data_IF_968992854199
#
_entry.id   IF_968992854199
#
_cell.length_a   1.000
_cell.length_b   1.000
_cell.length_c   1.000
_cell.angle_alpha   90.00
_cell.angle_beta   90.00
_cell.angle_gamma   90.00
#
_symmetry.space_group_name_H-M   'P 1'
#
loop_
_entity.id
_entity.type
_entity.pdbx_description
1 polymer ?
#
# COMPACT_ATOMS: atom_id res chain seq x y z
N UNK A 1 -14.38 17.53 -14.24
CA UNK A 1 -13.89 16.29 -13.18
C UNK A 1 -12.96 15.75 -14.09
N UNK A 2 -11.50 15.96 -13.52
CA UNK A 2 -10.19 15.59 -14.29
C UNK A 2 -10.21 13.96 -14.44
N UNK A 3 -10.37 13.18 -15.33
CA UNK A 3 -10.10 12.00 -15.21
C UNK A 3 -9.19 11.61 -14.62
N UNK A 4 -8.41 11.43 -13.36
CA UNK A 4 -7.43 11.30 -12.91
C UNK A 4 -6.67 10.11 -13.96
N UNK A 5 -5.37 10.19 -14.26
CA UNK A 5 -4.64 9.80 -15.11
C UNK A 5 -4.55 8.50 -14.43
N UNK A 6 -4.70 7.38 -15.38
CA UNK A 6 -4.61 5.95 -14.96
C UNK A 6 -3.29 5.75 -15.00
N UNK A 7 -2.34 5.40 -13.89
CA UNK A 7 -1.06 5.02 -14.44
C UNK A 7 -1.07 3.57 -14.18
N UNK A 8 -1.76 2.97 -15.59
CA UNK A 8 -1.76 1.37 -15.78
C UNK A 8 -0.30 0.97 -16.59
N UNK A 9 -0.35 0.03 -17.36
CA UNK A 9 0.46 -0.16 -17.86
C UNK A 9 0.87 0.44 -19.20
N UNK A 10 0.17 1.01 -19.79
CA UNK A 10 0.11 1.49 -21.11
C UNK A 10 0.45 3.13 -20.68
N UNK A 11 0.24 3.40 -19.77
CA UNK A 11 1.08 4.79 -19.21
C UNK A 11 2.54 4.67 -19.01
N UNK A 12 2.90 3.41 -18.18
CA UNK A 12 4.50 3.12 -18.21
C UNK A 12 5.20 2.77 -19.17
N UNK A 13 4.49 1.85 -20.10
CA UNK A 13 5.08 1.75 -21.36
C UNK A 13 5.13 2.91 -22.17
N UNK A 14 4.43 3.72 -22.13
CA UNK A 14 4.93 5.08 -22.99
C UNK A 14 5.92 5.91 -22.24
N UNK A 15 5.87 6.25 -21.05
CA UNK A 15 6.74 6.81 -20.03
C UNK A 15 8.24 5.98 -20.42
N UNK A 16 8.37 4.74 -20.27
CA UNK A 16 9.65 4.31 -20.52
C UNK A 16 10.46 4.45 -21.55
N UNK A 17 9.26 4.54 -23.09
CA UNK A 17 9.92 5.02 -24.26
C UNK A 17 10.33 6.38 -24.30
N UNK A 18 9.39 7.04 -23.72
CA UNK A 18 9.94 8.51 -23.86
C UNK A 18 10.97 8.98 -22.44
N UNK A 19 11.59 8.05 -21.81
CA UNK A 19 12.77 8.27 -21.23
C UNK A 19 13.87 7.54 -21.78
N UNK A 20 13.54 6.80 -22.80
CA UNK A 20 14.64 6.10 -22.92
C UNK A 20 15.50 5.00 -22.73
N UNK A 21 14.41 3.74 -22.23
CA UNK A 21 14.91 2.58 -21.59
C UNK A 21 14.19 1.38 -22.73
N UNK A 22 15.13 1.58 -23.67
CA UNK A 22 14.64 0.70 -24.56
C UNK A 22 15.09 -0.98 -24.68
N UNK A 23 16.01 -1.46 -23.89
CA UNK A 23 16.67 -2.49 -23.31
C UNK A 23 15.51 -2.96 -22.41
N UNK A 24 14.71 -2.15 -21.60
CA UNK A 24 13.67 -2.55 -20.80
C UNK A 24 12.46 -2.91 -21.76
N UNK A 25 11.84 -2.06 -22.47
CA UNK A 25 10.95 -2.67 -23.49
C UNK A 25 10.92 -3.47 -24.44
N UNK A 26 12.36 -4.11 -24.74
CA UNK A 26 12.16 -5.27 -25.52
C UNK A 26 12.86 -6.35 -24.80
N UNK A 27 12.68 -6.54 -23.55
CA UNK A 27 12.85 -7.57 -22.16
C UNK A 27 11.42 -7.75 -21.81
N UNK A 28 10.29 -6.82 -22.07
CA UNK A 28 9.13 -6.67 -21.71
C UNK A 28 8.29 -7.59 -22.71
N UNK A 29 8.71 -7.62 -24.22
CA UNK A 29 7.99 -7.79 -25.08
C UNK A 29 8.41 -9.22 -25.49
N UNK A 30 10.16 -9.63 -25.59
CA UNK A 30 10.34 -10.75 -25.08
C UNK A 30 9.75 -11.22 -23.99
N UNK A 31 8.71 -11.12 -23.07
CA UNK A 31 8.31 -11.68 -21.82
C UNK A 31 9.16 -12.21 -20.17
N UNK A 32 10.57 -11.22 -20.87
CA UNK A 32 11.52 -11.83 -19.56
C UNK A 32 10.99 -11.05 -18.17
N UNK A 33 10.56 -10.19 -18.64
CA UNK A 33 10.46 -9.15 -17.13
C UNK A 33 8.75 -8.73 -17.40
N UNK A 34 8.03 -8.41 -16.25
CA UNK A 34 7.02 -7.54 -16.46
C UNK A 34 7.15 -6.50 -16.59
N UNK A 35 6.03 -5.38 -17.00
CA UNK A 35 5.80 -3.72 -16.72
C UNK A 35 6.13 -3.31 -15.24
N UNK A 36 5.67 -3.72 -14.51
CA UNK A 36 5.52 -3.61 -13.50
C UNK A 36 7.14 -3.87 -12.55
N UNK A 37 7.79 -5.06 -12.75
CA UNK A 37 9.26 -4.75 -12.63
C UNK A 37 9.89 -4.08 -13.39
N UNK A 38 9.94 -3.35 -14.62
CA UNK A 38 10.88 -2.79 -15.27
C UNK A 38 10.72 -1.11 -14.76
N UNK A 39 9.22 -0.70 -14.32
CA UNK A 39 8.72 0.58 -14.09
C UNK A 39 9.34 0.80 -12.22
N UNK A 40 10.13 -0.75 -11.58
CA UNK A 40 10.85 -0.47 -10.13
C UNK A 40 12.49 -0.18 -10.74
N UNK A 41 12.90 -0.96 -11.73
CA UNK A 41 14.31 -0.47 -12.44
C UNK A 41 14.14 0.66 -12.63
N UNK A 42 13.38 1.53 -13.33
CA UNK A 42 13.37 2.25 -14.07
C UNK A 42 13.24 4.18 -13.07
N UNK A 43 12.85 3.24 -11.24
CA UNK A 43 12.80 4.32 -10.51
C UNK A 43 11.71 5.29 -10.53
N UNK A 44 10.47 4.33 -10.77
CA UNK A 44 9.34 5.24 -10.89
C UNK A 44 8.51 5.04 -10.35
N UNK A 45 8.50 3.66 -9.49
CA UNK A 45 7.61 3.12 -8.74
C UNK A 45 8.81 2.81 -6.91
N UNK A 46 8.52 3.74 -6.21
CA UNK A 46 9.25 3.72 -4.74
C UNK A 46 9.98 2.30 -4.29
N UNK A 47 10.76 1.76 -4.62
CA UNK A 47 11.71 0.98 -3.75
C UNK A 47 12.25 1.17 -2.34
N UNK A 48 11.36 0.09 -1.53
CA UNK A 48 11.52 0.85 -0.34
C UNK A 48 10.86 -0.28 0.58
N UNK A 49 11.55 -0.69 1.72
CA UNK A 49 10.24 -1.40 2.63
C UNK A 49 8.89 -0.51 2.94
N UNK A 50 7.82 -1.49 1.72
CA UNK A 50 6.61 -0.40 2.40
C UNK A 50 6.73 -0.70 3.83
N UNK A 51 5.86 0.30 4.57
CA UNK A 51 5.58 0.96 5.74
C UNK A 51 4.73 -0.34 5.74
N UNK A 52 5.09 -1.22 7.40
CA UNK A 52 3.80 -2.15 7.21
C UNK A 52 2.84 -1.95 7.51
N UNK A 53 2.35 -0.76 8.40
CA UNK A 53 0.72 -0.29 8.24
C UNK A 53 0.18 -0.09 6.69
N UNK A 54 0.55 0.59 5.85
CA UNK A 54 0.77 0.87 4.71
C UNK A 54 0.24 -0.77 3.84
N UNK A 55 1.04 -1.72 4.18
CA UNK A 55 0.69 -3.33 3.63
C UNK A 55 -0.46 -3.78 4.37
N UNK A 56 -0.23 -3.77 6.13
CA UNK A 56 -1.49 -4.34 6.28
C UNK A 56 -2.90 -3.60 5.55
N UNK A 57 -2.78 -2.07 5.99
CA UNK A 57 -4.31 -1.68 5.07
C UNK A 57 -4.45 -1.87 3.68
N UNK A 58 -3.43 -2.23 2.72
CA UNK A 58 -3.41 -2.69 1.61
C UNK A 58 -4.15 -4.07 1.52
N UNK A 59 -3.56 -4.83 2.08
CA UNK A 59 -4.66 -6.33 2.38
C UNK A 59 -5.18 -6.73 3.15
N UNK A 60 -5.76 -5.91 4.07
CA UNK A 60 -6.69 -5.37 5.15
C UNK A 60 -7.95 -5.34 4.30
N UNK A 61 -8.26 -4.54 3.19
CA UNK A 61 -9.13 -4.27 2.46
C UNK A 61 -9.46 -5.25 1.54
N UNK A 62 -9.06 -5.59 1.03
CA UNK A 62 -8.80 -6.91 -0.02
C UNK A 62 -9.12 -8.62 0.63
N UNK A 63 -8.71 -9.07 1.47
CA UNK A 63 -9.28 -10.24 2.91
C UNK A 63 -10.53 -9.99 2.79
N UNK A 64 -11.08 -11.23 2.78
CA UNK A 64 -12.29 -11.61 2.94
C UNK A 64 -12.94 -11.37 4.59
N UNK A 65 -14.45 -11.64 5.32
CA UNK A 65 -14.60 -11.61 6.11
C UNK A 65 -13.67 -12.84 7.13
N UNK A 66 -13.78 -13.72 6.93
CA UNK A 66 -13.31 -14.94 7.48
C UNK A 66 -11.39 -14.43 7.60
N UNK A 67 -11.20 -13.91 6.78
CA UNK A 67 -9.45 -13.78 7.03
C UNK A 67 -9.23 -12.49 7.92
N UNK A 68 -9.74 -11.76 8.23
CA UNK A 68 -9.76 -10.85 8.70
C UNK A 68 -10.24 -11.11 10.41
N UNK A 69 -11.79 -11.89 10.63
CA UNK A 69 -11.39 -12.51 12.21
C UNK A 69 -10.25 -13.73 12.39
N UNK A 70 -10.23 -14.55 11.71
CA UNK A 70 -8.47 -15.29 11.39
C UNK A 70 -7.53 -14.46 11.61
N UNK A 71 -7.61 -13.43 11.59
CA UNK A 71 -6.09 -12.77 11.42
C UNK A 71 -6.51 -12.19 12.92
N UNK A 72 -7.42 -11.62 13.58
CA UNK A 72 -7.79 -10.89 14.73
C UNK A 72 -7.62 -11.80 15.66
N UNK A 73 -8.25 -13.03 15.67
CA UNK A 73 -8.11 -14.29 16.82
C UNK A 73 -6.74 -14.57 16.84
N UNK A 74 -5.99 -15.24 15.71
CA UNK A 74 -4.40 -15.26 15.78
C UNK A 74 -3.46 -13.95 16.83
N UNK A 75 -3.73 -13.10 16.62
CA UNK A 75 -3.34 -11.50 17.19
C UNK A 75 -4.09 -11.11 18.72
N UNK A 76 -4.48 -12.17 19.27
CA UNK A 76 -6.20 -11.45 20.17
C UNK A 76 -4.99 -10.53 20.83
N UNK A 77 -4.32 -11.38 21.77
CA UNK A 77 -3.11 -10.57 22.94
C UNK A 77 -2.79 -8.64 22.32
N UNK A 78 -2.25 -9.11 21.05
CA UNK A 78 -1.63 -7.40 20.62
C UNK A 78 -2.84 -6.93 20.08
N UNK A 79 -3.76 -7.19 19.70
CA UNK A 79 -4.88 -6.36 19.27
C UNK A 79 -5.63 -5.61 20.77
N UNK A 80 -5.54 -6.93 21.30
CA UNK A 80 -6.57 -6.13 22.74
C UNK A 80 -5.36 -5.28 23.44
N UNK A 81 -4.08 -5.48 23.60
CA UNK A 81 -3.38 -4.45 24.58
C UNK A 81 -3.56 -2.92 23.63
N UNK A 82 -3.64 -3.14 22.17
CA UNK A 82 -3.44 -1.71 21.46
C UNK A 82 -4.82 -0.92 21.67
N UNK A 83 -6.13 -2.01 21.82
CA UNK A 83 -7.50 -1.40 22.11
C UNK A 83 -7.70 -0.79 23.48
N UNK A 84 -6.52 -1.35 24.57
CA UNK A 84 -7.15 -0.33 25.58
C UNK A 84 -5.94 0.52 25.91
N UNK A 85 -4.77 0.41 25.09
CA UNK A 85 -4.11 2.29 25.00
C UNK A 85 -4.99 3.10 24.64
N UNK A 86 -5.72 3.01 23.00
CA UNK A 86 -6.64 3.68 22.46
C UNK A 86 -7.93 3.92 23.19
N UNK A 87 -8.34 2.78 23.98
CA UNK A 87 -9.74 3.51 24.99
C UNK A 87 -8.62 4.22 26.02
N UNK A 88 -7.46 4.13 26.19
CA UNK A 88 -7.25 4.84 27.42
C UNK A 88 -6.45 6.43 26.91
N UNK A 89 -6.20 6.70 26.34
CA UNK A 89 -5.94 7.75 25.02
C UNK A 89 -7.14 9.02 24.71
N UNK A 90 -8.08 8.16 24.71
CA UNK A 90 -9.64 8.80 24.11
C UNK A 90 -10.33 9.33 25.71
N UNK A 91 -10.00 8.45 26.83
CA UNK A 91 -10.67 9.18 27.77
C UNK A 91 -9.26 10.41 28.44
N UNK A 92 -8.27 9.98 28.21
CA UNK A 92 -7.16 11.00 28.98
C UNK A 92 -7.72 12.48 27.92
N UNK A 93 -8.16 12.34 26.44
CA UNK A 93 -8.61 13.24 25.38
C UNK A 93 -9.32 13.89 26.13
N UNK A 94 -10.89 13.14 26.37
CA UNK A 94 -11.83 13.86 26.81
C UNK A 94 -11.49 14.76 28.08
N UNK A 95 -10.78 14.04 29.07
CA UNK A 95 -10.67 14.56 30.52
C UNK A 95 -9.81 16.17 30.35
N UNK A 96 -9.21 16.59 29.03
CA UNK A 96 -8.03 17.54 28.88
C UNK A 96 -9.06 18.47 28.28
N UNK A 97 -10.70 18.57 27.95
CA UNK A 97 -11.23 19.15 27.00
C UNK A 97 -12.02 20.46 28.24
N UNK A 98 -11.04 21.33 28.02
CA UNK A 98 -11.83 22.61 29.43
C UNK A 98 -13.41 22.33 29.13
N UNK A 99 -13.86 21.91 29.97
CA UNK A 99 -15.78 22.22 30.63
C UNK A 99 -15.96 24.12 30.36
N UNK A 100 -16.37 24.00 29.16
CA UNK A 100 -16.87 25.39 28.54
C UNK A 100 -17.99 25.52 29.60
#
# INVERSE_FOLDING_TARGET
MAAGDKRDNDYYLKRLKKDGHDDMLEQIEAGQIKVYEATKRAGYRKTGPRDPALVLSYHWKRASHEDRKRFVLANAREVNRVLKEIAREARERKAKKPSE
#
